data_IF_325839584619
#
_entry.id   IF_325839584619
#
_cell.length_a   1.000
_cell.length_b   1.000
_cell.length_c   1.000
_cell.angle_alpha   90.00
_cell.angle_beta   90.00
_cell.angle_gamma   90.00
#
_symmetry.space_group_name_H-M   'P 1'
#
loop_
_entity.id
_entity.type
_entity.pdbx_description
1 polymer ?
#
# COMPACT_ATOMS: atom_id res chain seq x y z
N UNK A 1 -12.15 -21.68 32.79
CA UNK A 1 -11.48 -21.97 31.32
C UNK A 1 -12.25 -20.71 29.94
N UNK A 2 -13.53 -20.60 29.89
CA UNK A 2 -14.85 -19.87 29.03
C UNK A 2 -13.90 -18.16 29.42
N UNK A 3 -13.87 -17.53 30.63
CA UNK A 3 -13.58 -16.15 30.72
C UNK A 3 -12.09 -15.82 30.55
N UNK A 4 -10.97 -16.32 30.15
CA UNK A 4 -9.81 -16.89 30.37
C UNK A 4 -10.01 -16.13 28.57
N UNK A 5 -10.41 -17.02 27.63
CA UNK A 5 -10.38 -16.77 26.52
C UNK A 5 -11.36 -15.61 25.75
N UNK A 6 -12.13 -15.58 26.98
CA UNK A 6 -12.94 -14.43 26.37
C UNK A 6 -11.85 -12.98 26.20
N UNK A 7 -11.59 -12.82 27.61
CA UNK A 7 -10.46 -12.05 28.39
C UNK A 7 -9.50 -11.77 27.03
N UNK A 8 -8.63 -13.01 26.87
CA UNK A 8 -7.37 -12.76 25.71
C UNK A 8 -7.90 -12.29 24.39
N UNK A 9 -9.45 -12.60 23.80
CA UNK A 9 -9.61 -12.08 22.68
C UNK A 9 -9.82 -10.92 22.84
N UNK A 10 -10.54 -10.40 24.02
CA UNK A 10 -10.85 -8.84 24.42
C UNK A 10 -9.68 -7.81 24.21
N UNK A 11 -8.60 -8.45 24.75
CA UNK A 11 -7.16 -7.75 24.76
C UNK A 11 -6.78 -7.73 23.64
N UNK A 12 -6.61 -8.57 22.40
CA UNK A 12 -6.46 -9.12 20.81
C UNK A 12 -7.40 -8.03 20.44
N UNK A 13 -8.72 -7.36 20.89
CA UNK A 13 -9.49 -6.68 20.27
C UNK A 13 -9.38 -5.17 20.10
N UNK A 14 -8.93 -5.19 21.79
CA UNK A 14 -8.90 -3.86 22.14
C UNK A 14 -7.09 -3.03 22.20
N UNK A 15 -6.47 -4.07 22.13
CA UNK A 15 -4.82 -3.69 21.41
C UNK A 15 -4.62 -3.52 20.36
N UNK A 16 -6.23 -2.30 19.43
CA UNK A 16 -5.89 -2.11 18.43
C UNK A 16 -5.31 -1.15 18.49
N UNK A 17 -3.60 -1.42 18.06
CA UNK A 17 -2.58 -0.90 17.43
C UNK A 17 -2.90 -0.74 16.04
N UNK A 18 -3.68 0.63 15.81
CA UNK A 18 -4.22 0.76 14.01
C UNK A 18 -2.91 -0.24 13.71
N UNK A 19 -3.16 -1.07 12.75
CA UNK A 19 -2.29 -1.63 11.90
C UNK A 19 -2.31 -0.89 10.92
N UNK A 20 -1.67 -0.19 10.84
CA UNK A 20 -1.10 0.88 9.61
C UNK A 20 -1.50 0.56 8.25
N UNK A 21 -2.37 1.13 7.50
CA UNK A 21 -2.74 0.09 6.09
C UNK A 21 -1.55 -0.35 5.19
N UNK A 22 -0.40 0.09 5.84
CA UNK A 22 0.96 -0.23 5.29
C UNK A 22 1.51 -1.47 5.99
N UNK A 23 0.65 -1.69 6.96
CA UNK A 23 1.68 -3.19 7.40
C UNK A 23 0.88 -4.31 6.78
N UNK A 24 1.85 -5.50 6.96
CA UNK A 24 2.09 -6.24 5.97
C UNK A 24 0.57 -7.59 5.81
N UNK A 25 0.61 -7.50 7.09
CA UNK A 25 -1.18 -7.87 7.48
C UNK A 25 -2.26 -7.65 6.93
N UNK A 26 -2.44 -6.42 6.99
CA UNK A 26 -3.78 -5.89 6.67
C UNK A 26 -3.52 -5.66 4.75
N UNK A 27 -2.69 -5.68 4.47
CA UNK A 27 -2.26 -6.00 2.86
C UNK A 27 -2.52 -7.11 2.23
N UNK A 28 -2.01 -8.55 3.22
CA UNK A 28 -2.35 -9.83 3.19
C UNK A 28 -3.73 -10.32 3.25
N UNK A 29 -4.34 -9.49 4.20
CA UNK A 29 -6.12 -9.95 4.54
C UNK A 29 -6.61 -8.98 3.31
N UNK A 30 -6.53 -8.13 2.79
CA UNK A 30 -7.19 -7.40 1.50
C UNK A 30 -6.91 -7.80 0.44
N UNK A 31 -5.92 -8.98 0.28
CA UNK A 31 -5.62 -9.79 -1.38
C UNK A 31 -4.91 -9.23 -2.12
N UNK A 32 -4.12 -7.76 -1.20
CA UNK A 32 -3.17 -6.99 -2.02
C UNK A 32 -1.62 -7.89 -1.40
N UNK A 33 -1.26 -8.71 -2.58
CA UNK A 33 -0.07 -9.62 -2.51
C UNK A 33 1.00 -8.23 -2.11
N UNK A 34 1.52 -8.57 -1.21
CA UNK A 34 2.74 -7.57 -0.74
C UNK A 34 4.30 -7.34 -1.88
N UNK A 35 4.01 -6.43 -2.55
CA UNK A 35 4.66 -6.38 -4.00
C UNK A 35 6.33 -6.60 -2.78
N UNK A 36 7.01 -7.61 -3.47
CA UNK A 36 8.68 -7.95 -3.65
C UNK A 36 9.38 -6.46 -3.95
N UNK A 37 10.54 -6.66 -2.57
CA UNK A 37 11.07 -5.17 -2.24
C UNK A 37 11.96 -4.55 -3.67
N UNK A 38 12.37 -5.34 -4.68
CA UNK A 38 12.32 -4.87 -6.00
C UNK A 38 11.09 -4.03 -7.03
N UNK A 39 10.16 -4.66 -6.99
CA UNK A 39 8.40 -4.16 -7.06
C UNK A 39 8.33 -2.92 -6.43
N UNK A 40 8.36 -2.66 -4.88
CA UNK A 40 8.16 -2.04 -4.49
C UNK A 40 8.97 -0.64 -4.76
N UNK A 41 10.19 -0.57 -4.85
CA UNK A 41 11.67 0.44 -5.49
C UNK A 41 10.96 0.71 -6.59
N UNK A 42 10.52 -0.06 -7.51
CA UNK A 42 10.58 -0.27 -9.00
C UNK A 42 9.21 0.97 -9.14
N UNK A 43 8.03 1.05 -8.07
CA UNK A 43 6.98 1.71 -8.13
C UNK A 43 7.28 2.86 -7.08
N UNK A 44 7.91 2.88 -6.19
CA UNK A 44 8.54 4.38 -5.50
C UNK A 44 9.28 4.86 -6.56
N UNK A 45 9.92 4.35 -6.99
CA UNK A 45 10.63 5.34 -8.44
C UNK A 45 10.22 5.69 -9.32
N UNK A 46 8.45 4.87 -9.73
CA UNK A 46 7.79 5.14 -11.21
C UNK A 46 6.68 6.46 -10.16
N UNK A 47 6.46 6.26 -9.66
CA UNK A 47 5.57 7.22 -8.61
C UNK A 47 6.43 8.67 -8.48
N UNK A 48 7.60 8.98 -8.03
CA UNK A 48 8.36 9.93 -7.94
C UNK A 48 8.66 10.42 -9.22
N UNK A 49 8.56 9.91 -10.26
CA UNK A 49 8.72 10.12 -11.81
C UNK A 49 7.64 10.88 -11.84
N UNK A 50 6.35 10.50 -11.53
CA UNK A 50 5.53 10.45 -12.37
C UNK A 50 4.60 12.22 -11.52
N UNK A 51 5.32 12.28 -10.40
CA UNK A 51 5.00 13.56 -9.57
C UNK A 51 5.64 14.67 -10.16
N UNK A 52 6.95 14.56 -10.70
CA UNK A 52 7.74 15.70 -11.32
C UNK A 52 7.34 15.62 -12.36
N UNK A 53 7.16 14.83 -13.50
CA UNK A 53 6.72 15.21 -14.73
C UNK A 53 4.82 15.65 -14.56
N UNK A 54 4.24 15.30 -13.83
CA UNK A 54 2.45 15.53 -13.97
C UNK A 54 2.54 15.98 -12.21
N UNK A 55 2.79 17.03 -11.90
CA UNK A 55 2.59 17.73 -10.16
C UNK A 55 0.86 18.05 -10.21
N UNK A 56 0.51 17.90 -8.92
CA UNK A 56 -1.28 18.34 -8.71
C UNK A 56 -1.67 19.35 -9.19
N UNK A 57 -0.44 20.29 -9.54
CA UNK A 57 -1.02 21.65 -10.55
C UNK A 57 -1.13 21.20 -12.16
N UNK A 58 -0.22 20.73 -12.28
CA UNK A 58 -1.28 20.15 -13.80
C UNK A 58 -2.02 18.95 -14.36
N UNK A 59 -2.03 17.84 -13.10
CA UNK A 59 -2.73 16.73 -13.23
C UNK A 59 -3.76 16.70 -11.71
N UNK A 60 -4.73 17.55 -11.48
CA UNK A 60 -5.41 17.79 -10.32
C UNK A 60 -5.91 16.62 -10.24
N UNK A 61 -6.30 15.84 -10.78
CA UNK A 61 -7.21 14.24 -11.04
C UNK A 61 -6.61 13.31 -11.14
N UNK A 62 -5.18 13.45 -11.09
CA UNK A 62 -4.31 12.33 -10.92
C UNK A 62 -3.93 11.56 -12.40
N UNK A 63 -5.32 11.38 -13.35
CA UNK A 63 -5.25 10.41 -14.56
C UNK A 63 -3.92 10.27 -14.77
N UNK A 64 -3.12 12.16 -15.25
CA UNK A 64 -1.84 11.35 -16.27
C UNK A 64 -0.67 11.00 -15.37
N UNK A 65 -0.73 11.01 -14.54
CA UNK A 65 0.21 10.68 -13.58
C UNK A 65 -0.19 8.98 -12.83
N UNK A 66 -1.45 8.81 -12.76
CA UNK A 66 -1.31 7.03 -13.04
C UNK A 66 -1.38 6.43 -14.09
N UNK A 67 -1.75 7.19 -15.52
CA UNK A 67 -1.00 6.70 -16.83
C UNK A 67 0.21 6.14 -16.82
N UNK A 68 1.36 7.27 -16.16
CA UNK A 68 2.33 7.30 -16.44
C UNK A 68 3.39 6.42 -15.62
N UNK A 69 2.77 6.08 -14.36
CA UNK A 69 3.26 4.99 -13.64
C UNK A 69 2.82 3.57 -13.83
N UNK A 70 1.71 3.51 -14.20
CA UNK A 70 1.37 2.43 -15.35
C UNK A 70 2.24 1.74 -15.89
N UNK A 71 2.93 3.15 -17.51
CA UNK A 71 3.57 2.75 -18.18
C UNK A 71 4.80 2.33 -17.71
N UNK A 72 5.39 3.24 -16.93
CA UNK A 72 6.99 2.56 -16.07
C UNK A 72 6.55 1.75 -15.63
N UNK A 73 5.64 0.81 -14.62
CA UNK A 73 5.99 0.12 -14.12
C UNK A 73 5.98 -1.28 -15.30
N UNK A 74 4.78 -1.05 -16.31
CA UNK A 74 5.13 -1.91 -17.59
C UNK A 74 6.55 -2.14 -17.87
N UNK A 75 7.31 -1.28 -18.45
CA UNK A 75 8.97 -1.09 -18.53
C UNK A 75 9.80 -1.62 -17.90
N UNK A 76 9.68 -1.79 -16.36
CA UNK A 76 10.15 -2.13 -15.66
C UNK A 76 10.05 -3.59 -15.31
N UNK A 77 8.80 -4.31 -15.95
CA UNK A 77 8.53 -5.89 -16.16
C UNK A 77 7.88 -5.83 -15.04
N UNK A 78 7.25 -5.48 -14.44
CA UNK A 78 5.92 -5.31 -13.44
C UNK A 78 4.47 -5.17 -14.05
#
# INVERSE_FOLDING_TARGET
MRLIIVLFMSIFILSGCPFSSNSYFVRWWNGNLPLSDKERKAWKDCLDEAKLQYPDSIDPLGKEQLRYERECMTKKGY
#
